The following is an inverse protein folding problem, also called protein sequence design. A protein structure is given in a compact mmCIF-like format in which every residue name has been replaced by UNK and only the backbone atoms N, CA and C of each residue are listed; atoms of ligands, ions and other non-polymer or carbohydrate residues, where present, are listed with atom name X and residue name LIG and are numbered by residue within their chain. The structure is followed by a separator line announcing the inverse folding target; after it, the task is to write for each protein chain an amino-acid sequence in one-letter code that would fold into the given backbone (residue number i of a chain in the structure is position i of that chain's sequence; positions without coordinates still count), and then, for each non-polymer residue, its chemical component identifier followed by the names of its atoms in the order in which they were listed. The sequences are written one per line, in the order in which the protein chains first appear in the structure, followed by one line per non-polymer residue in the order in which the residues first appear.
data_IF_691415985713
#
_entry.id   IF_691415985713
#
_cell.length_a   1.000
_cell.length_b   1.000
_cell.length_c   1.000
_cell.angle_alpha   90.00
_cell.angle_beta   90.00
_cell.angle_gamma   90.00
#
_symmetry.space_group_name_H-M   'P 1'
#
loop_
_entity.id
_entity.type
_entity.pdbx_description
1 polymer ?
#
# COMPACT_ATOMS: atom_id res chain seq x y z
N UNK A 1 12.92 -13.09 -18.28
CA UNK A 1 14.45 -12.39 -18.25
C UNK A 1 15.11 -11.68 -17.27
N UNK A 2 14.75 -10.26 -17.24
CA UNK A 2 14.52 -9.45 -15.86
C UNK A 2 15.23 -10.32 -14.40
N UNK A 3 14.72 -10.99 -14.01
CA UNK A 3 14.74 -11.10 -12.86
C UNK A 3 16.36 -12.34 -12.68
N UNK A 4 16.58 -13.05 -13.96
CA UNK A 4 17.65 -13.51 -14.10
C UNK A 4 18.99 -12.87 -14.32
N UNK A 5 18.95 -11.64 -15.43
CA UNK A 5 19.62 -11.11 -15.50
C UNK A 5 19.86 -10.02 -14.60
N UNK A 6 18.76 -9.59 -13.68
CA UNK A 6 19.20 -8.26 -13.20
C UNK A 6 18.70 -7.00 -13.53
N UNK A 7 18.99 -6.97 -14.52
CA UNK A 7 18.26 -5.25 -15.42
C UNK A 7 17.02 -5.33 -15.99
N UNK A 8 16.88 -4.01 -15.45
CA UNK A 8 15.23 -3.94 -16.45
C UNK A 8 14.13 -4.48 -15.36
N UNK A 9 13.96 -4.47 -14.12
CA UNK A 9 12.92 -4.59 -13.30
C UNK A 9 11.85 -3.64 -13.24
N UNK A 10 10.53 -4.28 -13.81
CA UNK A 10 9.79 -3.02 -14.47
C UNK A 10 8.87 -2.98 -12.88
N UNK A 11 7.76 -2.25 -12.96
CA UNK A 11 6.79 -2.02 -11.71
C UNK A 11 6.41 -3.36 -11.19
N UNK A 12 5.35 -4.05 -11.93
CA UNK A 12 4.81 -5.24 -11.42
C UNK A 12 5.84 -6.44 -10.76
N UNK A 13 7.04 -6.52 -11.29
CA UNK A 13 8.18 -7.26 -10.56
C UNK A 13 8.64 -6.49 -9.32
N UNK A 14 9.04 -5.25 -9.30
CA UNK A 14 9.30 -4.53 -7.90
C UNK A 14 8.34 -5.09 -6.94
N UNK A 15 6.86 -4.80 -7.37
CA UNK A 15 5.94 -4.53 -6.30
C UNK A 15 5.89 -5.97 -5.80
N UNK A 16 6.10 -7.06 -6.86
CA UNK A 16 6.05 -8.67 -6.43
C UNK A 16 6.79 -9.09 -5.39
N UNK A 17 7.89 -8.18 -5.53
CA UNK A 17 9.08 -8.38 -5.16
C UNK A 17 8.89 -8.44 -3.45
N UNK A 18 8.71 -6.93 -3.14
CA UNK A 18 7.95 -6.69 -2.08
C UNK A 18 6.91 -6.98 -1.30
N UNK A 19 6.10 -7.39 -1.39
CA UNK A 19 4.97 -8.61 -1.29
C UNK A 19 5.72 -9.89 -0.88
N UNK A 20 6.38 -10.43 -1.95
CA UNK A 20 6.82 -11.67 -1.38
C UNK A 20 7.75 -12.26 -0.13
N UNK A 21 8.95 -10.66 -0.12
CA UNK A 21 9.83 -10.42 0.75
C UNK A 21 8.68 -10.30 2.25
N UNK A 22 8.35 -9.61 2.22
CA UNK A 22 7.04 -8.93 3.57
C UNK A 22 6.38 -10.65 4.03
N UNK A 23 6.03 -10.95 2.92
CA UNK A 23 5.20 -12.36 3.32
C UNK A 23 6.13 -13.36 4.41
N UNK A 24 7.79 -13.47 3.49
CA UNK A 24 8.27 -14.65 4.41
C UNK A 24 9.11 -13.93 5.40
N UNK A 25 8.98 -12.50 5.24
CA UNK A 25 9.08 -12.06 7.05
C UNK A 25 8.17 -11.95 7.95
N UNK A 26 6.72 -12.36 7.64
CA UNK A 26 5.58 -12.62 8.59
C UNK A 26 4.71 -11.97 7.98
N UNK A 27 5.32 -10.70 7.77
CA UNK A 27 3.85 -9.60 7.45
C UNK A 27 3.09 -10.22 6.22
N UNK A 28 1.62 -9.84 6.81
CA UNK A 28 0.26 -9.89 5.83
C UNK A 28 0.22 -8.93 5.09
N UNK A 29 0.39 -9.33 3.69
CA UNK A 29 -0.06 -8.32 2.65
C UNK A 29 -1.45 -8.53 2.28
N UNK A 30 -2.23 -7.48 2.29
CA UNK A 30 -3.73 -7.32 1.71
C UNK A 30 -3.69 -6.13 0.68
N UNK A 31 -4.20 -6.37 -0.28
CA UNK A 31 -4.48 -5.67 -1.46
C UNK A 31 -5.68 -5.67 -1.87
N UNK A 32 -6.64 -4.40 -1.99
CA UNK A 32 -8.39 -4.45 -2.39
C UNK A 32 -8.16 -3.42 -3.21
N UNK A 33 -9.34 -3.54 -4.19
CA UNK A 33 -9.46 -2.38 -5.43
C UNK A 33 -10.12 -2.75 -6.17
N UNK A 34 -10.27 -1.96 -7.14
CA UNK A 34 -11.38 -2.36 -8.34
C UNK A 34 -10.13 -3.12 -9.57
N UNK A 35 -10.45 -4.72 -9.88
CA UNK A 35 -9.90 -4.99 -10.75
C UNK A 35 -8.37 -5.54 -10.21
N UNK A 36 -7.85 -5.34 -8.86
CA UNK A 36 -6.40 -5.41 -8.13
C UNK A 36 -6.13 -7.08 -8.60
N UNK A 37 -6.33 -7.45 -8.68
CA UNK A 37 -6.12 -8.93 -8.61
C UNK A 37 -5.63 -9.76 -10.22
N UNK A 38 -5.90 -8.60 -11.38
CA UNK A 38 -5.38 -8.57 -12.91
C UNK A 38 -4.45 -7.51 -12.91
N UNK A 39 -4.63 -6.09 -11.99
CA UNK A 39 -4.59 -4.91 -12.43
C UNK A 39 -5.35 -4.36 -13.31
N UNK A 40 -5.50 -2.69 -13.05
CA UNK A 40 -6.16 -2.04 -14.21
C UNK A 40 -5.32 -2.06 -15.26
N UNK A 41 -4.03 -2.12 -15.04
CA UNK A 41 -3.17 -1.90 -16.29
C UNK A 41 -2.64 -3.02 -16.89
N UNK A 42 -3.70 -4.52 -16.16
CA UNK A 42 -3.03 -6.09 -16.80
C UNK A 42 -1.26 -5.98 -16.34
N UNK A 43 -0.62 -5.40 -15.62
CA UNK A 43 0.80 -5.14 -15.00
C UNK A 43 1.17 -6.49 -13.97
N UNK A 44 -0.09 -6.53 -13.00
CA UNK A 44 0.24 -7.43 -11.76
C UNK A 44 0.06 -8.79 -11.83
N UNK A 45 -1.23 -9.17 -12.59
CA UNK A 45 -1.50 -10.97 -12.58
C UNK A 45 -1.19 -11.40 -10.90
N UNK A 46 -1.61 -11.20 -10.08
CA UNK A 46 -1.66 -11.47 -8.50
C UNK A 46 -2.32 -12.23 -8.04
N UNK A 47 -3.00 -12.52 -9.08
CA UNK A 47 -4.25 -14.14 -9.41
C UNK A 47 -4.15 -14.45 -10.45
N UNK A 48 -3.66 -16.11 -11.35
CA UNK A 48 -3.80 -16.57 -12.25
C UNK A 48 -5.31 -17.34 -12.68
N UNK A 49 -5.53 -17.84 -13.21
CA UNK A 49 -7.45 -18.36 -13.65
C UNK A 49 -6.92 -19.22 -14.81
N UNK A 50 -6.97 -20.26 -14.38
CA UNK A 50 -7.34 -21.79 -14.99
C UNK A 50 -8.27 -21.02 -16.59
N UNK A 51 -7.73 -21.22 -17.36
CA UNK A 51 -8.61 -21.17 -19.23
C UNK A 51 -10.01 -22.41 -19.35
N UNK A 52 -9.77 -23.38 -18.42
CA UNK A 52 -10.74 -24.80 -18.74
C UNK A 52 -11.24 -24.49 -17.11
N UNK A 53 -10.98 -24.80 -16.39
CA UNK A 53 -11.59 -25.10 -15.17
C UNK A 53 -12.09 -23.67 -14.48
N UNK A 54 -11.56 -22.64 -14.81
CA UNK A 54 -11.78 -21.05 -13.92
C UNK A 54 -11.37 -21.34 -12.93
N UNK A 55 -10.23 -22.13 -12.40
CA UNK A 55 -9.61 -22.09 -10.93
C UNK A 55 -9.39 -20.87 -10.59
N UNK A 56 -8.24 -20.45 -9.55
CA UNK A 56 -7.69 -19.39 -8.96
C UNK A 56 -6.76 -19.78 -8.25
N UNK A 57 -5.31 -19.79 -8.76
CA UNK A 57 -4.22 -19.56 -8.59
C UNK A 57 -3.30 -18.38 -7.76
N UNK A 58 -2.97 -18.32 -6.74
CA UNK A 58 -1.86 -17.13 -6.26
C UNK A 58 -0.68 -17.25 -6.10
N UNK A 59 0.13 -17.03 -6.82
CA UNK A 59 1.37 -17.55 -7.09
C UNK A 59 2.26 -17.30 -5.88
N UNK A 60 1.87 -16.08 -5.05
CA UNK A 60 2.63 -15.76 -3.75
C UNK A 60 2.30 -16.40 -2.62
N UNK A 61 1.64 -16.99 -2.21
CA UNK A 61 0.87 -17.55 -1.55
C UNK A 61 1.22 -19.10 -1.42
N UNK A 62 2.24 -19.38 -2.41
CA UNK A 62 3.18 -20.61 -2.49
C UNK A 62 4.44 -20.37 -1.76
N UNK A 63 5.18 -19.42 -1.46
CA UNK A 63 6.55 -19.03 -1.93
C UNK A 63 7.59 -20.12 -0.79
N UNK A 64 6.75 -20.52 0.60
CA UNK A 64 7.06 -21.79 1.65
C UNK A 64 6.29 -22.54 1.30
N UNK A 65 6.55 -23.46 2.06
CA UNK A 65 5.85 -24.36 2.51
C UNK A 65 4.63 -24.57 3.47
N UNK A 66 4.17 -24.02 4.02
CA UNK A 66 3.35 -23.37 5.12
C UNK A 66 3.14 -21.89 4.74
N UNK A 67 1.83 -21.89 4.46
CA UNK A 67 0.93 -20.39 4.52
C UNK A 67 0.41 -20.28 6.03
N UNK A 68 0.51 -19.18 6.86
CA UNK A 68 -0.27 -18.85 8.02
C UNK A 68 -0.93 -18.14 7.93
N UNK A 69 -2.13 -17.62 8.02
CA UNK A 69 -2.98 -16.65 7.80
C UNK A 69 -2.45 -15.34 8.70
N UNK A 70 -2.05 -15.35 10.14
CA UNK A 70 -1.58 -14.28 10.85
C UNK A 70 -0.42 -14.92 11.71
N UNK A 71 0.58 -14.88 11.21
CA UNK A 71 1.36 -15.35 11.53
C UNK A 71 2.70 -14.38 12.70
N UNK A 72 2.62 -14.20 14.02
CA UNK A 72 2.94 -13.03 14.52
C UNK A 72 4.62 -13.27 14.30
N UNK A 73 5.39 -12.19 13.89
CA UNK A 73 6.80 -11.90 13.96
C UNK A 73 7.60 -12.84 14.64
N UNK A 74 6.77 -13.01 16.02
CA UNK A 74 7.76 -13.37 17.18
C UNK A 74 7.73 -15.16 16.64
N UNK A 75 6.76 -15.92 16.08
CA UNK A 75 6.63 -17.46 15.90
C UNK A 75 7.24 -17.62 14.29
N UNK A 76 8.18 -16.43 13.88
CA UNK A 76 9.12 -16.95 12.47
C UNK A 76 9.99 -17.87 12.72
N UNK A 77 10.48 -17.43 14.23
CA UNK A 77 12.04 -18.42 14.92
C UNK A 77 11.69 -20.19 14.80
N UNK A 78 10.32 -19.92 15.27
CA UNK A 78 9.88 -21.38 15.42
C UNK A 78 9.46 -22.19 14.24
N UNK A 79 9.19 -21.60 13.20
CA UNK A 79 8.83 -22.31 11.83
C UNK A 79 9.15 -21.41 10.53
N UNK A 80 10.25 -21.92 10.36
CA UNK A 80 11.45 -21.39 9.21
C UNK A 80 11.07 -21.75 7.65
N UNK A 81 10.19 -22.65 7.65
CA UNK A 81 9.30 -22.54 6.36
C UNK A 81 7.99 -22.29 6.21
N UNK A 82 7.55 -21.67 7.19
CA UNK A 82 6.59 -20.22 7.11
C UNK A 82 6.50 -18.98 5.97
N UNK A 83 5.27 -18.79 5.85
CA UNK A 83 5.18 -17.50 5.01
C UNK A 83 3.79 -16.83 6.07
N UNK A 84 3.93 -15.32 5.48
CA UNK A 84 2.57 -15.04 5.86
C UNK A 84 1.56 -14.92 4.96
N UNK A 85 0.02 -14.77 4.54
CA UNK A 85 -0.70 -14.89 3.44
C UNK A 85 -1.32 -13.72 2.91
N UNK A 86 -0.95 -13.82 1.60
CA UNK A 86 -1.47 -12.34 0.87
C UNK A 86 -2.71 -13.09 0.45
N UNK A 87 -3.59 -11.69 0.79
CA UNK A 87 -4.65 -11.55 0.43
C UNK A 87 -5.38 -10.61 -0.43
N UNK A 88 -4.96 -10.98 -2.10
CA UNK A 88 -5.74 -10.08 -2.96
C UNK A 88 -6.96 -10.11 -3.01
N UNK A 89 -7.89 -9.26 -3.25
CA UNK A 89 -9.76 -9.05 -3.56
C UNK A 89 -9.49 -8.02 -4.75
N UNK A 90 -11.02 -8.64 -5.72
CA UNK A 90 -11.63 -7.37 -6.20
C UNK A 90 -12.74 -7.00 -5.58
N UNK A 91 -12.56 -5.78 -5.01
CA UNK A 91 -13.69 -5.44 -4.51
C UNK A 91 -14.71 -4.98 -5.45
N UNK A 92 -15.83 -4.73 -4.20
CA UNK A 92 -17.27 -3.73 -5.62
C UNK A 92 -16.57 -2.40 -5.96
N UNK A 93 -17.85 -1.87 -7.09
CA UNK A 93 -17.72 -0.82 -7.56
C UNK A 93 -17.99 0.36 -6.44
N UNK A 94 -17.60 0.51 -5.43
CA UNK A 94 -17.90 1.13 -4.59
C UNK A 94 -16.64 1.86 -3.47
N UNK A 95 -15.93 3.11 -3.65
CA UNK A 95 -14.78 3.70 -3.10
C UNK A 95 -14.83 3.58 -1.34
N UNK A 96 -15.89 4.36 -1.32
CA UNK A 96 -15.87 4.86 0.12
C UNK A 96 -16.28 3.69 1.48
N UNK A 97 -17.10 2.68 0.99
CA UNK A 97 -17.25 1.42 1.50
C UNK A 97 -16.27 0.69 1.39
N UNK A 98 -15.22 0.15 0.64
CA UNK A 98 -14.27 -0.53 0.52
C UNK A 98 -12.89 -0.13 1.68
N UNK A 99 -12.84 1.69 0.73
CA UNK A 99 -11.52 2.23 1.86
C UNK A 99 -12.13 2.47 2.94
N UNK A 100 -13.32 2.54 3.78
CA UNK A 100 -13.49 2.21 5.15
C UNK A 100 -13.09 0.84 6.04
N UNK A 101 -13.72 0.30 5.29
CA UNK A 101 -13.59 -0.90 5.68
C UNK A 101 -11.84 -1.30 5.67
N UNK A 102 -10.98 -1.02 4.54
CA UNK A 102 -9.87 -1.30 4.57
C UNK A 102 -8.71 -0.08 5.75
N UNK A 103 -9.69 0.75 6.05
CA UNK A 103 -9.02 1.71 6.98
C UNK A 103 -9.06 0.89 8.51
N UNK A 104 -10.58 0.42 8.43
CA UNK A 104 -10.89 -0.21 9.80
C UNK A 104 -9.70 -1.62 10.14
N UNK A 105 -9.49 -2.21 8.90
CA UNK A 105 -8.95 -3.16 8.92
C UNK A 105 -7.24 -2.76 9.38
N UNK A 106 -6.45 -1.77 8.94
CA UNK A 106 -5.38 -1.21 9.22
C UNK A 106 -5.44 -0.50 10.70
N UNK A 107 -6.63 -0.49 11.44
CA UNK A 107 -6.71 -0.12 12.32
C UNK A 107 -6.45 -1.01 13.68
N UNK A 108 -7.13 -2.67 13.14
CA UNK A 108 -6.77 -3.83 14.36
C UNK A 108 -5.56 -4.09 13.98
N UNK A 109 -4.89 -4.35 12.71
CA UNK A 109 -3.95 -5.53 12.55
C UNK A 109 -2.72 -4.56 11.88
N UNK A 110 -1.75 -3.97 13.40
CA UNK A 110 -0.49 -3.59 12.79
C UNK A 110 0.35 -4.24 12.13
N UNK A 111 0.46 -5.24 12.41
CA UNK A 111 1.76 -6.38 11.50
C UNK A 111 1.01 -6.69 10.36
N UNK A 112 0.33 -5.96 9.38
CA UNK A 112 -0.40 -5.96 8.38
C UNK A 112 -0.52 -5.06 7.36
N UNK A 113 0.37 -5.23 5.92
CA UNK A 113 0.25 -4.24 5.18
C UNK A 113 -0.98 -4.09 4.56
N UNK A 114 -1.81 -3.23 4.61
CA UNK A 114 -2.87 -2.80 4.47
C UNK A 114 -3.13 -1.96 3.02
N UNK A 115 -3.14 -2.31 1.31
CA UNK A 115 -2.98 -1.51 0.24
C UNK A 115 -4.36 -1.61 -0.17
N UNK A 116 -4.88 0.32 -0.34
CA UNK A 116 -6.15 0.10 -1.25
C UNK A 116 -5.44 0.61 -2.75
N UNK A 117 -6.44 0.51 -3.69
CA UNK A 117 -6.09 0.59 -4.93
C UNK A 117 -7.37 1.05 -5.46
N UNK A 118 -7.27 2.75 -5.93
CA UNK A 118 -8.16 3.52 -7.19
C UNK A 118 -8.17 3.21 -8.34
N UNK A 119 -8.71 2.29 -9.14
CA UNK A 119 -9.09 2.22 -10.39
C UNK A 119 -8.23 3.68 -11.60
N UNK A 120 -8.59 4.43 -10.96
CA UNK A 120 -7.66 5.68 -11.47
C UNK A 120 -7.81 6.51 -10.52
N UNK A 121 -6.71 7.55 -9.98
CA UNK A 121 -6.42 8.39 -9.05
C UNK A 121 -7.10 9.52 -9.31
N UNK A 122 -7.72 10.05 -10.19
CA UNK A 122 -9.29 10.52 -10.06
C UNK A 122 -10.08 10.04 -9.87
N UNK A 123 -10.39 9.01 -9.55
CA UNK A 123 -11.76 8.33 -8.56
C UNK A 123 -11.64 8.34 -7.27
N UNK A 124 -10.31 8.81 -6.80
CA UNK A 124 -10.31 9.58 -5.52
C UNK A 124 -11.13 10.68 -4.93
N UNK A 125 -11.64 11.29 -5.91
CA UNK A 125 -12.43 11.97 -5.99
C UNK A 125 -13.65 12.32 -6.09
N UNK A 126 -14.15 11.07 -7.04
CA UNK A 126 -15.54 10.68 -7.76
C UNK A 126 -16.72 10.25 -7.01
N UNK A 127 -15.73 10.32 -5.21
CA UNK A 127 -17.39 10.62 -4.00
C UNK A 127 -16.84 11.62 -3.52
N UNK A 128 -17.43 12.72 -2.79
CA UNK A 128 -17.55 13.60 -1.77
C UNK A 128 -17.44 12.48 -0.47
N UNK A 129 -17.76 11.22 -0.91
CA UNK A 129 -18.09 10.54 0.12
C UNK A 129 -16.99 9.89 0.51
N UNK A 130 -15.58 9.48 -0.91
CA UNK A 130 -14.09 9.30 -0.15
C UNK A 130 -13.21 10.64 0.14
N UNK A 131 -13.87 11.28 0.25
CA UNK A 131 -13.09 12.54 0.74
C UNK A 131 -13.14 12.66 2.35
N UNK A 132 -14.24 12.30 2.78
CA UNK A 132 -14.76 11.92 4.26
C UNK A 132 -13.97 11.07 4.85
N UNK A 133 -13.62 9.81 4.02
CA UNK A 133 -12.80 9.21 5.00
C UNK A 133 -11.17 9.56 4.99
N UNK A 134 -10.76 10.42 4.05
CA UNK A 134 -9.55 11.21 3.51
C UNK A 134 -9.41 12.34 4.66
N UNK A 135 -10.59 13.40 4.84
CA UNK A 135 -10.53 14.19 5.57
C UNK A 135 -10.60 14.27 7.18
N UNK A 136 -11.51 12.49 7.51
CA UNK A 136 -12.35 12.46 8.94
C UNK A 136 -11.43 11.82 9.22
N UNK A 137 -10.69 10.88 9.12
CA UNK A 137 -10.17 9.55 9.49
C UNK A 137 -8.71 9.24 8.72
N UNK A 138 -8.28 9.50 7.85
CA UNK A 138 -6.74 8.99 7.11
C UNK A 138 -6.33 10.46 7.77
N UNK A 139 -6.20 11.37 7.33
CA UNK A 139 -5.41 13.27 7.30
C UNK A 139 -5.64 13.48 9.25
N UNK A 140 -6.69 12.69 10.04
CA UNK A 140 -6.89 14.01 11.42
C UNK A 140 -6.99 12.31 12.34
N UNK A 141 -7.63 11.60 12.33
CA UNK A 141 -7.92 9.94 13.12
C UNK A 141 -6.56 10.32 13.92
N UNK A 142 -5.04 10.31 13.53
CA UNK A 142 -4.24 10.29 14.58
C UNK A 142 -4.16 11.16 15.38
N UNK A 143 -4.32 12.96 14.83
CA UNK A 143 -4.62 13.46 15.91
C UNK A 143 -5.63 13.82 16.75
N UNK A 144 -6.65 13.21 16.37
CA UNK A 144 -8.46 13.46 16.66
C UNK A 144 -8.10 11.98 18.07
N UNK A 145 -7.98 11.01 17.63
CA UNK A 145 -8.24 9.72 18.59
C UNK A 145 -6.96 8.94 18.98
N UNK A 146 -5.89 9.56 18.50
CA UNK A 146 -4.04 8.75 18.99
C UNK A 146 -4.31 7.24 18.14
N UNK A 147 -5.04 7.24 16.89
CA UNK A 147 -5.17 5.55 16.71
C UNK A 147 -4.07 5.94 14.63
N UNK A 148 -3.25 4.93 15.01
CA UNK A 148 -2.20 5.00 14.07
C UNK A 148 -2.93 4.02 12.86
N UNK A 149 -2.71 4.37 11.41
CA UNK A 149 -3.63 3.66 10.47
C UNK A 149 -2.03 3.85 9.87
N UNK A 150 -1.72 1.98 9.20
CA UNK A 150 -0.92 1.50 8.59
C UNK A 150 -1.01 1.42 7.14
N UNK A 151 -2.04 2.32 6.43
CA UNK A 151 -3.03 2.16 5.07
C UNK A 151 -2.21 3.09 4.31
N UNK A 152 -1.78 2.08 3.02
CA UNK A 152 -1.07 2.03 1.96
C UNK A 152 -2.45 2.59 0.43
N UNK A 153 -2.47 4.17 0.52
CA UNK A 153 -3.44 4.41 -0.60
C UNK A 153 -2.35 4.05 -2.03
N UNK A 154 -2.77 3.63 -3.47
CA UNK A 154 -2.33 3.91 -4.51
C UNK A 154 -2.80 4.09 -5.53
N UNK A 155 -2.89 5.48 -5.77
CA UNK A 155 -3.09 6.31 -6.72
C UNK A 155 -2.84 6.67 -8.23
N UNK A 156 -3.08 6.10 -9.42
CA UNK A 156 -2.59 5.85 -10.22
C UNK A 156 -2.66 7.47 -11.23
N UNK A 157 -1.55 7.77 -11.52
CA UNK A 157 -1.64 9.46 -12.09
C UNK A 157 -0.78 9.45 -13.29
N UNK A 158 -1.13 10.28 -14.34
CA UNK A 158 -0.28 10.53 -15.51
C UNK A 158 -1.08 11.05 -16.11
N UNK A 159 -0.51 12.06 -16.78
CA UNK A 159 -0.64 12.93 -17.89
C UNK A 159 -0.99 12.57 -19.39
N UNK A 160 -1.63 11.74 -19.75
CA UNK A 160 -1.38 10.80 -21.06
C UNK A 160 -2.51 11.19 -21.86
N UNK A 161 -3.45 12.22 -21.76
CA UNK A 161 -3.96 12.32 -22.60
C UNK A 161 -5.42 11.97 -22.72
N UNK A 162 -5.38 11.39 -21.84
CA UNK A 162 -6.92 10.45 -21.73
C UNK A 162 -8.21 10.93 -21.20
N UNK A 163 -7.89 12.18 -21.21
CA UNK A 163 -9.00 13.01 -20.84
C UNK A 163 -9.09 13.34 -18.64
N UNK A 164 -10.00 14.74 -18.68
CA UNK A 164 -9.87 15.04 -17.57
C UNK A 164 -10.27 14.29 -16.13
N UNK A 165 -10.45 13.21 -16.41
CA UNK A 165 -10.92 11.43 -15.39
C UNK A 165 -10.34 10.89 -15.41
N UNK A 166 -8.88 10.85 -16.01
CA UNK A 166 -7.83 9.77 -16.43
C UNK A 166 -6.88 10.42 -16.43
N UNK A 167 -6.59 11.22 -15.49
CA UNK A 167 -5.14 12.05 -15.76
C UNK A 167 -4.77 12.12 -14.03
N UNK A 168 -5.73 12.84 -13.03
CA UNK A 168 -5.02 13.46 -11.92
C UNK A 168 -5.47 12.82 -10.54
N UNK A 169 -4.36 12.37 -9.85
CA UNK A 169 -4.55 11.60 -8.36
C UNK A 169 -4.92 13.24 -7.23
N UNK A 170 -4.87 14.52 -8.14
CA UNK A 170 -5.22 15.87 -7.40
C UNK A 170 -4.04 15.82 -6.36
N UNK A 171 -2.95 15.39 -6.69
CA UNK A 171 -2.01 15.54 -5.28
C UNK A 171 -1.85 16.58 -4.69
N UNK A 172 -2.26 18.13 -5.24
CA UNK A 172 -2.33 18.83 -4.32
C UNK A 172 -3.00 18.82 -3.19
N UNK A 173 -3.97 18.41 -3.35
CA UNK A 173 -4.85 18.62 -2.51
C UNK A 173 -4.23 17.14 -0.92
N UNK A 174 -4.00 16.36 -0.96
CA UNK A 174 -3.50 15.39 -0.32
C UNK A 174 -2.23 16.34 0.31
N UNK A 175 -1.42 17.33 -0.47
CA UNK A 175 -0.25 18.12 -0.15
C UNK A 175 -0.83 19.32 1.03
N UNK A 176 -1.86 19.86 0.50
CA UNK A 176 -2.97 21.07 1.58
C UNK A 176 -3.27 20.34 2.67
N UNK A 177 -3.45 19.04 2.73
CA UNK A 177 -4.28 18.62 3.68
C UNK A 177 -3.23 17.70 4.82
N UNK A 178 -1.90 17.61 4.56
CA UNK A 178 -0.58 17.63 5.19
C UNK A 178 -0.28 18.51 6.18
N UNK A 179 -0.38 17.91 7.73
CA UNK A 179 0.27 18.83 8.71
C UNK A 179 1.41 19.72 8.35
N UNK A 180 2.30 19.38 7.47
CA UNK A 180 3.95 19.79 7.24
C UNK A 180 4.08 21.28 7.28
N UNK A 181 5.05 21.64 7.97
CA UNK A 181 5.41 23.09 7.86
C UNK A 181 5.85 23.58 6.59
N UNK A 182 5.27 24.47 5.77
CA UNK A 182 5.58 25.05 4.28
C UNK A 182 6.96 25.41 4.09
N UNK A 183 7.30 26.27 5.47
CA UNK A 183 8.32 26.83 5.08
C UNK A 183 9.89 26.75 5.72
N UNK A 184 9.31 25.14 6.21
CA UNK A 184 11.02 24.84 6.92
C UNK A 184 10.88 23.55 6.76
N UNK A 185 12.03 23.18 5.61
CA UNK A 185 12.80 21.82 5.10
C UNK A 185 13.28 21.31 5.82
N UNK A 186 13.14 20.21 7.06
CA UNK A 186 14.00 19.09 7.89
C UNK A 186 14.76 18.79 7.12
N UNK A 187 16.12 18.87 7.55
CA UNK A 187 17.69 18.07 7.28
C UNK A 187 17.62 16.44 7.47
N UNK A 188 17.77 15.81 6.05
CA UNK A 188 17.83 14.64 5.65
C UNK A 188 18.59 13.53 6.69
N UNK A 189 19.28 14.27 7.75
CA UNK A 189 20.44 13.47 9.10
C UNK A 189 19.49 12.50 9.69
N UNK A 190 19.80 11.37 9.84
CA UNK A 190 19.15 10.16 10.99
C UNK A 190 18.01 11.05 12.05
N UNK A 191 18.89 11.85 12.47
CA UNK A 191 18.76 12.33 14.11
C UNK A 191 17.36 13.60 13.54
N UNK A 192 17.28 14.58 12.47
CA UNK A 192 16.52 15.36 12.07
C UNK A 192 15.14 14.84 11.37
N UNK A 193 15.06 13.66 10.95
CA UNK A 193 14.07 13.44 9.92
C UNK A 193 12.85 13.43 10.77
N UNK A 194 13.08 13.86 12.01
CA UNK A 194 11.52 13.61 12.82
C UNK A 194 10.01 14.03 12.58
N UNK A 195 10.47 15.56 11.32
CA UNK A 195 9.68 15.98 11.00
C UNK A 195 8.18 15.34 9.78
N UNK A 196 9.27 14.09 9.02
CA UNK A 196 9.02 13.30 7.95
C UNK A 196 8.15 12.04 8.77
N UNK A 197 8.51 11.70 10.17
CA UNK A 197 7.59 10.97 10.77
C UNK A 197 6.54 11.66 11.63
N UNK A 198 6.60 13.02 12.23
CA UNK A 198 5.80 13.64 12.62
C UNK A 198 3.92 14.14 11.91
N UNK A 199 4.49 14.34 10.62
CA UNK A 199 3.64 14.35 9.98
C UNK A 199 2.20 13.43 9.81
N UNK A 200 1.05 14.04 9.08
CA UNK A 200 -0.50 12.89 9.52
C UNK A 200 0.02 11.98 8.62
N UNK A 201 0.91 12.07 7.19
CA UNK A 201 0.81 11.28 6.34
C UNK A 201 1.70 11.70 5.62
N UNK A 202 2.31 10.47 4.55
CA UNK A 202 3.45 10.74 3.37
C UNK A 202 2.37 10.64 2.17
N UNK A 203 3.45 11.46 1.42
CA UNK A 203 2.97 11.68 -0.03
C UNK A 203 4.06 11.63 -0.49
N UNK A 204 3.86 10.33 -1.47
CA UNK A 204 5.45 9.58 -2.31
C UNK A 204 5.17 9.82 -3.84
N UNK A 205 6.00 10.47 -4.62
CA UNK A 205 5.67 10.46 -6.28
C UNK A 205 6.96 9.41 -6.48
N UNK A 206 6.97 8.19 -7.02
CA UNK A 206 7.95 7.09 -7.08
C UNK A 206 8.24 7.17 -8.71
N UNK A 207 9.47 7.16 -9.32
CA UNK A 207 9.89 7.95 -10.64
C UNK A 207 10.68 6.44 -11.25
N UNK A 208 10.78 5.32 -10.00
CA UNK A 208 11.61 3.73 -10.18
C UNK A 208 11.02 2.91 -9.06
N UNK A 209 11.19 1.89 -10.21
CA UNK A 209 10.30 0.95 -9.51
C UNK A 209 11.45 0.37 -7.94
N UNK A 210 12.98 0.77 -8.10
CA UNK A 210 13.19 0.19 -6.66
C UNK A 210 12.60 1.01 -5.58
N UNK A 211 12.25 2.59 -6.02
CA UNK A 211 11.73 3.51 -5.27
C UNK A 211 10.43 2.98 -4.58
N UNK A 212 9.41 2.01 -5.51
CA UNK A 212 8.08 1.49 -4.94
C UNK A 212 8.97 0.29 -4.10
N UNK A 213 9.13 -0.29 -4.70
CA UNK A 213 9.90 -1.71 -3.93
C UNK A 213 10.58 -0.78 -2.75
N UNK A 214 11.04 -0.01 -2.17
CA UNK A 214 11.93 0.40 -0.58
C UNK A 214 10.51 1.17 0.00
N UNK A 215 9.74 2.05 -0.89
CA UNK A 215 8.24 2.50 -0.34
C UNK A 215 7.14 1.35 0.10
N UNK A 216 7.23 0.64 0.17
CA UNK A 216 6.24 -0.24 0.14
C UNK A 216 6.72 -1.55 1.41
N UNK A 217 7.82 -1.63 1.62
CA UNK A 217 8.92 -2.68 2.59
C UNK A 217 8.86 -1.59 4.05
N UNK A 218 8.94 -0.25 3.56
CA UNK A 218 9.05 0.90 4.78
C UNK A 218 8.02 0.72 5.25
N UNK A 219 6.60 0.72 4.34
CA UNK A 219 5.86 0.54 5.65
C UNK A 219 5.56 -0.69 6.06
N UNK A 220 5.51 -1.91 5.52
CA UNK A 220 5.40 -2.81 5.79
C UNK A 220 6.41 -3.71 7.44
N UNK A 221 7.92 -2.56 7.28
CA UNK A 221 8.48 -2.88 8.69
C UNK A 221 8.13 -1.66 9.56
N UNK A 222 8.04 -0.33 9.05
CA UNK A 222 7.70 0.64 9.90
C UNK A 222 6.65 0.39 10.96
N UNK A 223 5.50 -0.16 10.78
CA UNK A 223 4.30 -0.69 11.52
C UNK A 223 4.86 -1.84 12.78
N UNK A 224 5.85 -2.76 12.63
CA UNK A 224 6.13 -3.43 13.38
C UNK A 224 7.28 -3.09 14.66
N UNK A 225 8.13 -2.03 13.98
CA UNK A 225 9.33 -1.53 14.50
C UNK A 225 8.98 -0.57 16.49
N UNK A 226 7.91 0.23 16.27
CA UNK A 226 7.46 1.40 17.07
C UNK A 226 6.05 1.66 17.48
N UNK A 227 5.59 1.05 18.17
CA UNK A 227 4.42 1.29 19.05
C UNK A 227 4.64 2.92 19.83
N UNK A 228 5.69 3.20 19.79
CA UNK A 228 5.89 4.58 20.34
C UNK A 228 6.35 6.02 19.12
N UNK A 229 6.23 5.48 18.01
CA UNK A 229 6.61 6.50 16.79
C UNK A 229 5.37 6.39 16.00
N UNK A 230 5.00 7.71 15.75
CA UNK A 230 4.24 8.00 14.55
C UNK A 230 4.37 7.08 13.37
N UNK A 231 3.57 6.31 12.87
CA UNK A 231 3.36 5.40 11.94
C UNK A 231 2.45 6.35 10.81
N UNK A 232 2.69 7.34 10.26
CA UNK A 232 2.24 8.03 9.03
C UNK A 232 1.30 7.17 7.93
N UNK A 233 0.29 7.65 7.46
CA UNK A 233 -0.57 6.47 6.71
C UNK A 233 0.52 7.20 5.33
N UNK A 234 0.73 5.94 4.75
CA UNK A 234 1.59 6.02 3.16
C UNK A 234 0.80 6.77 1.81
N UNK A 235 0.61 7.42 1.41
CA UNK A 235 -0.15 7.62 0.00
C UNK A 235 1.07 7.43 -1.19
N UNK A 236 0.83 6.73 -2.04
CA UNK A 236 1.90 6.53 -2.89
C UNK A 236 1.09 7.04 -4.25
N UNK A 237 1.34 7.59 -4.83
CA UNK A 237 0.75 8.36 -6.50
C UNK A 237 2.11 7.30 -7.32
N UNK A 238 1.44 6.62 -8.08
CA UNK A 238 1.99 5.46 -9.78
C UNK A 238 1.70 6.67 -10.39
#
# INVERSE_FOLDING_TARGET
MSIVDGEGVDWGTAEALAFGTLLLEGNHVRLTGQDVERGTFSHRHAVLHDQETNETHTPLNHLAKSCIPSLPISDMSTAPDAQAKFTVRNSILSEFGVLGFEMGYSLENPNALCLWEAQFGDFANGAQVGSVIFDQFISSGEDKWLRQSGLTVLLPHGYDGQGAEHSSCRMERFLQMSDCDPEHVPGMKHETRMQIQQCNWQVINCTTAANYYHALRRQGININININQKVPSSFLGI
#
